data_IF_217789893328
#
_entry.id   IF_217789893328
#
_cell.length_a   1.000
_cell.length_b   1.000
_cell.length_c   1.000
_cell.angle_alpha   90.00
_cell.angle_beta   90.00
_cell.angle_gamma   90.00
#
_symmetry.space_group_name_H-M   'P 1'
#
loop_
_entity.id
_entity.type
_entity.pdbx_description
1 polymer ?
#
# COMPACT_ATOMS: atom_id res chain seq x y z
N UNK A 1 -0.54 -9.17 -5.58
CA UNK A 1 -0.64 -8.34 -6.36
C UNK A 1 -1.33 -7.28 -5.78
N UNK A 2 -1.27 -5.96 -6.11
CA UNK A 2 -2.12 -4.72 -5.41
C UNK A 2 -2.61 -3.97 -6.17
N UNK A 3 -4.01 -3.05 -5.55
CA UNK A 3 -4.90 -2.57 -6.15
C UNK A 3 -5.99 -1.60 -5.23
N UNK A 4 -6.24 -0.41 -6.07
CA UNK A 4 -6.49 0.76 -5.26
C UNK A 4 -8.35 1.04 -5.99
N UNK A 5 -8.73 0.76 -4.67
CA UNK A 5 -10.62 1.55 -5.06
C UNK A 5 -11.33 2.03 -5.07
N UNK A 6 -11.51 3.33 -5.51
CA UNK A 6 -12.21 4.89 -4.80
C UNK A 6 -13.79 4.36 -4.93
N UNK A 7 -14.16 4.87 -3.94
CA UNK A 7 -15.81 4.95 -3.61
C UNK A 7 -16.51 5.91 -3.49
N UNK A 8 -17.10 6.47 -3.50
CA UNK A 8 -18.08 7.79 -3.40
C UNK A 8 -18.67 7.89 -1.75
N UNK A 9 -18.88 8.24 -0.75
CA UNK A 9 -19.27 8.35 0.56
C UNK A 9 -20.55 8.27 0.63
N UNK A 10 -21.53 8.69 -0.37
CA UNK A 10 -22.92 8.21 -0.47
C UNK A 10 -23.14 6.60 -0.65
N UNK A 11 -22.45 6.26 -1.10
CA UNK A 11 -22.43 4.57 -1.15
C UNK A 11 -22.76 3.45 0.36
N UNK A 12 -23.20 2.54 -0.02
CA UNK A 12 -23.80 1.67 1.05
C UNK A 12 -22.69 1.16 1.39
N UNK A 13 -21.52 1.69 2.23
CA UNK A 13 -20.43 1.39 3.12
C UNK A 13 -20.25 -0.12 4.15
N UNK A 14 -21.66 0.21 4.45
CA UNK A 14 -21.11 -1.23 5.35
C UNK A 14 -21.97 -2.47 4.71
N UNK A 15 -22.75 -2.06 4.37
CA UNK A 15 -22.94 -3.20 2.93
C UNK A 15 -22.17 -3.90 2.05
N UNK A 16 -21.30 -3.72 2.04
CA UNK A 16 -20.03 -3.05 1.22
C UNK A 16 -19.24 -4.14 1.95
N UNK A 17 -18.67 -3.51 2.96
CA UNK A 17 -18.07 -4.64 4.03
C UNK A 17 -18.10 -5.64 4.70
N UNK A 18 -19.42 -6.20 5.01
CA UNK A 18 -20.33 -7.35 5.22
C UNK A 18 -20.10 -7.98 4.29
N UNK A 19 -20.68 -7.70 2.99
CA UNK A 19 -19.76 -8.75 1.41
C UNK A 19 -18.66 -9.12 1.73
N UNK A 20 -17.64 -8.73 1.74
CA UNK A 20 -16.07 -8.63 1.69
C UNK A 20 -15.76 -9.75 2.98
N UNK A 21 -16.40 -9.55 4.01
CA UNK A 21 -16.28 -9.84 5.24
C UNK A 21 -16.14 -11.47 5.21
N UNK A 22 -17.81 -11.27 4.67
CA UNK A 22 -18.65 -12.95 4.32
C UNK A 22 -17.72 -13.78 3.53
N UNK A 23 -17.29 -13.30 2.28
CA UNK A 23 -16.76 -14.06 1.12
C UNK A 23 -15.51 -14.50 1.39
N UNK A 24 -14.49 -13.57 2.30
CA UNK A 24 -13.47 -14.13 3.06
C UNK A 24 -13.39 -15.05 4.03
N UNK A 25 -14.34 -15.29 4.67
CA UNK A 25 -14.43 -15.98 5.73
C UNK A 25 -13.53 -15.01 7.22
N UNK A 26 -13.68 -13.78 7.19
CA UNK A 26 -12.86 -13.02 8.25
C UNK A 26 -13.81 -11.90 8.90
N UNK A 27 -12.95 -11.32 9.80
CA UNK A 27 -13.80 -10.48 10.56
C UNK A 27 -13.23 -8.63 10.19
N UNK A 28 -13.92 -7.77 10.42
CA UNK A 28 -13.34 -6.53 10.13
C UNK A 28 -12.92 -6.06 11.58
N UNK A 29 -11.67 -5.38 11.69
CA UNK A 29 -10.52 -5.20 13.02
C UNK A 29 -11.04 -3.17 12.68
N UNK A 30 -11.66 -2.52 13.69
CA UNK A 30 -11.16 -1.10 13.27
C UNK A 30 -10.60 -0.94 14.38
N UNK A 31 -9.21 -0.41 13.57
CA UNK A 31 -8.02 0.56 14.28
C UNK A 31 -8.59 1.66 15.65
N UNK A 32 -7.89 1.92 16.46
CA UNK A 32 -8.24 2.95 17.36
C UNK A 32 -8.21 4.23 16.81
N UNK A 33 -8.48 4.66 15.73
CA UNK A 33 -8.35 6.16 15.22
C UNK A 33 -9.49 6.24 14.41
N UNK A 34 -10.45 5.75 14.56
CA UNK A 34 -11.99 5.62 14.24
C UNK A 34 -12.23 5.30 12.25
N UNK A 35 -11.33 5.89 12.08
CA UNK A 35 -11.60 6.19 10.24
C UNK A 35 -10.35 4.80 9.64
N UNK A 36 -9.95 4.22 10.09
CA UNK A 36 -9.00 3.41 9.62
C UNK A 36 -9.92 2.01 9.60
N UNK A 37 -10.11 1.20 8.76
CA UNK A 37 -10.74 -0.25 8.76
C UNK A 37 -10.10 -0.80 8.19
N UNK A 38 -10.01 -2.14 8.86
CA UNK A 38 -8.49 -3.36 8.27
C UNK A 38 -9.57 -4.55 8.54
N UNK A 39 -9.64 -5.04 6.83
CA UNK A 39 -9.78 -6.89 6.87
C UNK A 39 -8.81 -7.48 6.40
N UNK A 40 -8.51 -8.24 7.88
CA UNK A 40 -7.77 -9.57 7.82
C UNK A 40 -7.89 -10.54 7.14
N UNK A 41 -7.86 -10.81 6.19
CA UNK A 41 -8.06 -12.08 5.69
C UNK A 41 -7.05 -13.38 6.00
N UNK A 42 -7.22 -14.63 6.27
CA UNK A 42 -6.36 -15.91 6.60
C UNK A 42 -5.28 -15.58 5.49
N UNK A 43 -5.57 -15.40 4.25
CA UNK A 43 -4.56 -15.90 3.07
C UNK A 43 -4.24 -14.63 2.60
N UNK A 44 -3.16 -14.35 3.42
CA UNK A 44 -1.88 -13.17 3.10
C UNK A 44 -2.57 -11.65 2.09
N UNK A 45 -4.07 -11.41 2.32
CA UNK A 45 -4.63 -10.31 1.50
C UNK A 45 -5.11 -9.58 2.69
N UNK A 46 -4.23 -8.06 2.24
CA UNK A 46 -4.62 -6.90 3.39
C UNK A 46 -5.59 -5.96 2.57
N UNK A 47 -6.84 -5.81 3.38
CA UNK A 47 -7.74 -4.54 2.86
C UNK A 47 -7.64 -3.28 3.12
N UNK A 48 -7.19 -2.45 3.05
CA UNK A 48 -6.64 -1.16 4.54
C UNK A 48 -8.09 -0.14 3.78
N UNK A 49 -8.74 0.50 4.43
CA UNK A 49 -9.73 1.24 4.48
C UNK A 49 -9.73 2.39 4.86
N UNK A 50 -9.96 3.39 4.30
CA UNK A 50 -9.72 5.21 4.50
C UNK A 50 -10.71 6.12 4.36
N UNK A 51 -11.19 6.49 5.28
CA UNK A 51 -12.12 7.64 4.33
C UNK A 51 -11.47 9.11 4.42
N UNK A 52 -12.07 9.80 3.02
CA UNK A 52 -11.72 11.03 2.85
C UNK A 52 -12.52 11.71 2.72
N UNK A 53 -12.51 12.56 2.59
CA UNK A 53 -14.10 14.03 2.55
C UNK A 53 -15.21 13.57 1.44
N UNK A 54 -14.12 12.98 -0.07
CA UNK A 54 -15.80 12.92 -0.43
C UNK A 54 -15.69 11.34 -0.92
N UNK A 55 -14.83 10.36 -0.66
CA UNK A 55 -14.56 9.03 -0.98
C UNK A 55 -13.94 7.97 0.03
N UNK A 56 -14.52 6.78 -0.02
CA UNK A 56 -13.96 5.44 0.81
C UNK A 56 -12.47 5.60 -0.53
N UNK A 57 -11.48 5.03 0.06
CA UNK A 57 -10.06 4.65 -0.50
C UNK A 57 -9.49 3.47 0.20
N UNK A 58 -10.00 1.90 -0.69
CA UNK A 58 -9.97 0.62 -0.61
C UNK A 58 -8.24 0.32 -1.17
N UNK A 59 -7.31 0.15 -0.34
CA UNK A 59 -6.11 -0.25 -0.83
C UNK A 59 -5.90 -1.85 -0.69
N UNK A 60 -5.53 -3.05 -1.51
CA UNK A 60 -5.74 -4.10 -1.52
C UNK A 60 -4.07 -4.46 -1.50
N UNK A 61 -3.63 -5.31 -1.05
CA UNK A 61 -2.71 -6.05 -0.94
C UNK A 61 -2.79 -7.40 -0.62
N UNK A 62 -1.65 -8.34 -1.55
CA UNK A 62 -1.69 -10.03 -1.55
C UNK A 62 -2.46 -10.48 -1.87
N UNK A 63 -3.38 -9.47 -3.19
CA UNK A 63 -4.57 -10.50 -3.45
C UNK A 63 -3.91 -11.39 -5.01
N UNK A 64 -4.94 -12.30 -5.06
CA UNK A 64 -4.38 -13.05 -6.47
C UNK A 64 -5.52 -11.92 -7.20
N UNK A 65 -5.19 -12.89 -8.52
CA UNK A 65 -6.17 -12.06 -9.80
C UNK A 65 -7.89 -12.80 -9.35
N UNK A 66 -7.91 -13.51 -8.92
CA UNK A 66 -9.32 -14.21 -8.24
C UNK A 66 -9.81 -13.32 -7.78
N UNK A 67 -8.89 -12.96 -6.45
CA UNK A 67 -9.47 -11.99 -5.63
C UNK A 67 -9.84 -10.31 -5.95
N UNK A 68 -8.79 -9.91 -7.05
CA UNK A 68 -9.11 -8.79 -7.77
C UNK A 68 -10.44 -8.99 -8.43
N UNK A 69 -10.90 -10.02 -9.59
CA UNK A 69 -11.93 -10.13 -9.82
C UNK A 69 -13.20 -9.76 -8.94
N UNK A 70 -13.08 -10.94 -8.10
CA UNK A 70 -14.33 -10.68 -7.01
C UNK A 70 -14.58 -9.16 -6.34
N UNK A 71 -13.43 -8.77 -6.32
CA UNK A 71 -13.81 -7.26 -5.62
C UNK A 71 -13.99 -6.13 -6.18
N UNK A 72 -13.90 -6.22 -7.50
CA UNK A 72 -14.10 -5.87 -8.57
C UNK A 72 -15.36 -5.89 -9.08
N UNK A 73 -15.78 -6.98 -8.84
CA UNK A 73 -17.31 -6.76 -9.14
C UNK A 73 -18.24 -6.24 -7.72
N UNK A 74 -17.84 -5.77 -6.94
CA UNK A 74 -18.09 -5.56 -5.44
C UNK A 74 -18.38 -4.26 -5.57
N UNK A 75 -16.45 -3.43 -5.96
CA UNK A 75 -16.58 -2.35 -5.62
C UNK A 75 -16.27 -1.59 -6.70
N UNK A 76 -16.27 -1.93 -7.86
CA UNK A 76 -16.26 -1.62 -9.39
C UNK A 76 -14.57 -1.51 -9.47
N UNK A 77 -14.70 -0.84 -11.14
CA UNK A 77 -13.14 -1.08 -11.36
C UNK A 77 -12.29 0.04 -10.50
N UNK A 78 -10.49 -1.11 -10.62
CA UNK A 78 -9.62 -0.18 -9.89
C UNK A 78 -9.29 0.66 -10.07
N UNK A 79 -8.66 2.21 -9.99
CA UNK A 79 -7.71 3.05 -10.06
C UNK A 79 -6.99 2.63 -10.82
N UNK A 80 -6.02 1.67 -9.89
CA UNK A 80 -4.67 1.11 -9.92
C UNK A 80 -4.69 -0.39 -9.81
N UNK A 81 -4.16 -0.76 -10.73
CA UNK A 81 -3.50 -2.32 -10.20
C UNK A 81 -1.62 -2.27 -10.66
N UNK A 82 -1.49 -2.75 -9.66
CA UNK A 82 -0.04 -3.22 -9.76
C UNK A 82 0.47 -4.34 -9.19
N UNK A 83 1.71 -4.83 -9.38
CA UNK A 83 2.22 -6.21 -9.11
C UNK A 83 2.71 -5.88 -7.54
N UNK A 84 2.88 -6.83 -6.87
CA UNK A 84 2.51 -7.24 -5.43
C UNK A 84 4.13 -6.77 -4.77
N UNK A 85 5.35 -6.88 -5.44
CA UNK A 85 6.42 -6.10 -4.85
C UNK A 85 6.80 -5.60 -6.22
N UNK A 86 7.95 -4.44 -5.82
CA UNK A 86 8.87 -3.50 -6.89
C UNK A 86 10.34 -4.14 -6.52
N UNK A 87 10.54 -4.43 -8.14
CA UNK A 87 12.30 -4.47 -7.78
C UNK A 87 12.86 -3.44 -6.77
N UNK A 88 14.18 -3.38 -6.99
CA UNK A 88 14.55 -2.05 -6.54
C UNK A 88 14.94 -0.80 -6.71
N UNK A 89 14.88 -1.51 -7.90
CA UNK A 89 14.97 0.02 -9.08
C UNK A 89 13.46 0.85 -9.22
N UNK A 90 12.82 0.28 -9.19
CA UNK A 90 11.28 0.53 -9.22
C UNK A 90 11.36 1.17 -7.93
N UNK A 91 11.48 0.64 -6.68
CA UNK A 91 11.42 1.07 -5.42
C UNK A 91 11.96 2.60 -5.54
N UNK A 92 13.47 2.38 -5.85
CA UNK A 92 14.38 3.26 -5.73
C UNK A 92 13.42 4.70 -6.83
N UNK A 93 12.68 4.37 -7.74
CA UNK A 93 12.46 5.09 -8.42
C UNK A 93 11.17 6.10 -8.34
N UNK A 94 10.36 5.02 -7.23
CA UNK A 94 9.08 5.43 -6.82
C UNK A 94 9.25 6.33 -5.57
N UNK A 95 10.43 6.04 -5.20
CA UNK A 95 10.76 7.19 -3.51
C UNK A 95 11.50 8.89 -4.33
N UNK A 96 11.83 8.90 -5.32
CA UNK A 96 12.56 9.67 -5.93
C UNK A 96 11.64 10.74 -6.50
N UNK A 97 10.23 10.46 -6.96
CA UNK A 97 9.08 10.65 -7.43
C UNK A 97 8.16 11.43 -6.57
N UNK A 98 8.59 11.00 -5.16
CA UNK A 98 7.57 11.18 -4.43
C UNK A 98 7.82 12.98 -3.97
N UNK A 99 6.80 13.91 -4.30
CA UNK A 99 6.83 15.55 -3.73
C UNK A 99 7.33 16.10 -2.94
N UNK A 100 8.21 16.51 -2.21
CA UNK A 100 8.89 16.91 -1.11
C UNK A 100 9.16 15.67 0.01
N UNK A 101 9.86 14.94 -0.80
CA UNK A 101 10.27 13.73 0.02
C UNK A 101 11.41 14.01 0.98
N UNK A 102 11.60 14.98 1.02
CA UNK A 102 13.01 15.64 2.25
C UNK A 102 12.28 15.91 2.84
N UNK A 103 10.65 16.22 3.33
CA UNK A 103 10.31 16.47 4.46
C UNK A 103 9.37 15.99 4.93
N UNK A 104 9.23 14.50 4.38
CA UNK A 104 8.34 13.15 4.83
C UNK A 104 8.85 12.40 6.06
N UNK A 105 8.04 12.04 6.78
CA UNK A 105 9.04 10.83 7.67
C UNK A 105 8.68 9.24 7.29
N UNK A 106 9.28 8.45 7.79
CA UNK A 106 9.27 7.19 7.56
C UNK A 106 8.17 6.78 7.04
N UNK A 107 7.39 6.79 8.21
CA UNK A 107 5.88 6.24 8.06
C UNK A 107 4.93 7.04 7.04
N UNK A 108 5.49 8.75 6.77
CA UNK A 108 4.66 8.70 5.17
C UNK A 108 5.17 8.21 4.06
N UNK A 109 6.54 8.18 3.90
CA UNK A 109 7.18 7.85 3.05
C UNK A 109 6.57 5.92 2.52
N UNK A 110 6.56 5.11 3.45
CA UNK A 110 5.99 3.58 3.88
C UNK A 110 4.28 3.60 3.49
N UNK A 111 3.82 4.52 3.73
CA UNK A 111 2.48 4.86 3.00
C UNK A 111 1.94 5.18 2.08
N UNK A 112 3.00 6.06 1.36
CA UNK A 112 2.93 6.63 -0.17
C UNK A 112 3.65 5.56 -1.20
N UNK A 113 4.38 4.78 -0.94
CA UNK A 113 5.05 3.75 -1.21
C UNK A 113 4.40 2.53 -1.09
N UNK A 114 3.39 2.43 -0.40
CA UNK A 114 2.35 1.70 -0.09
C UNK A 114 3.36 -0.25 0.37
N UNK A 115 4.50 0.33 0.94
CA UNK A 115 4.91 -1.08 1.01
C UNK A 115 4.91 -1.38 3.15
N UNK A 116 5.10 -2.11 2.93
CA UNK A 116 5.31 -2.88 4.83
C UNK A 116 6.53 -2.17 5.08
N UNK A 117 6.89 -2.25 6.91
CA UNK A 117 7.91 -2.06 7.27
C UNK A 117 8.57 -3.13 6.94
N UNK A 118 8.61 -4.46 6.70
CA UNK A 118 9.41 -5.48 6.67
C UNK A 118 10.13 -5.40 4.78
N UNK A 119 8.92 -4.95 4.20
CA UNK A 119 9.53 -4.80 2.97
C UNK A 119 10.68 -3.39 2.79
N UNK A 120 10.19 -2.49 3.51
CA UNK A 120 11.05 -1.02 3.47
C UNK A 120 11.95 -1.98 3.98
N UNK A 121 12.63 -2.29 5.17
CA UNK A 121 13.62 -2.97 5.58
C UNK A 121 14.32 -3.58 4.77
N UNK A 122 13.46 -4.25 3.75
CA UNK A 122 14.09 -5.30 2.78
C UNK A 122 15.49 -4.23 1.75
N UNK A 123 14.40 -3.56 1.18
CA UNK A 123 14.59 -2.05 0.65
C UNK A 123 16.17 -1.36 1.34
N UNK A 124 15.60 -1.28 2.10
CA UNK A 124 16.78 -0.22 2.69
C UNK A 124 18.17 -0.93 3.10
N UNK A 125 18.09 -2.44 3.60
CA UNK A 125 19.22 -3.58 3.40
C UNK A 125 20.15 -3.45 2.70
N UNK A 126 19.11 -3.26 0.96
CA UNK A 126 19.81 -3.49 0.03
C UNK A 126 20.85 -2.47 -0.60
N UNK A 127 19.46 -1.11 -0.42
CA UNK A 127 20.76 0.77 -0.97
C UNK A 127 21.51 0.71 -0.01
N UNK A 128 22.00 0.04 1.45
CA UNK A 128 22.31 0.10 2.46
C UNK A 128 24.10 -0.22 1.62
N UNK A 129 24.45 -1.45 1.50
CA UNK A 129 24.88 -2.02 0.70
C UNK A 129 25.95 -1.02 -0.36
N UNK A 130 25.33 -0.33 -1.03
CA UNK A 130 25.54 0.77 -2.03
C UNK A 130 26.10 2.07 -1.32
N UNK A 131 25.69 2.36 -0.19
CA UNK A 131 25.91 3.40 0.08
C UNK A 131 26.87 3.57 0.67
N UNK A 132 27.30 2.52 1.81
CA UNK A 132 28.15 2.36 2.86
C UNK A 132 29.37 1.92 2.05
N UNK A 133 29.24 1.58 0.77
CA UNK A 133 30.64 1.70 0.26
C UNK A 133 31.02 2.91 -1.05
N UNK A 134 30.18 3.96 -0.59
CA UNK A 134 30.11 5.05 -1.79
C UNK A 134 30.31 4.84 -3.22
N UNK A 135 29.43 3.56 -3.29
CA UNK A 135 29.67 2.98 -4.85
C UNK A 135 28.64 2.27 -5.56
N UNK A 136 27.76 2.40 -5.92
CA UNK A 136 26.91 2.02 -6.73
C UNK A 136 25.77 2.81 -7.79
N UNK A 137 24.57 2.53 -8.23
CA UNK A 137 24.27 3.42 -9.44
C UNK A 137 23.85 5.00 -8.24
N UNK A 138 24.01 6.07 -8.68
CA UNK A 138 23.43 7.55 -8.29
C UNK A 138 22.15 7.61 -7.98
N UNK A 139 20.78 6.88 -8.55
CA UNK A 139 19.62 6.64 -7.87
C UNK A 139 19.23 5.93 -6.98
N UNK A 140 20.15 4.96 -6.47
CA UNK A 140 20.12 4.30 -5.48
C UNK A 140 20.66 5.12 -3.96
N UNK A 141 21.60 5.56 -4.59
CA UNK A 141 22.65 6.75 -3.62
C UNK A 141 22.09 7.52 -2.96
N UNK A 142 21.45 8.57 -3.60
CA UNK A 142 20.32 9.68 -3.58
C UNK A 142 18.75 8.78 -2.52
N UNK A 143 18.27 8.20 -3.46
CA UNK A 143 17.52 7.48 -2.42
C UNK A 143 17.69 6.66 -0.80
N UNK A 144 18.97 6.55 -0.95
CA UNK A 144 19.44 5.75 0.15
C UNK A 144 19.41 6.92 1.27
N UNK A 145 20.07 7.95 0.61
CA UNK A 145 20.40 9.03 1.53
C UNK A 145 18.98 10.22 1.90
N UNK A 146 18.27 10.11 1.32
CA UNK A 146 16.57 10.73 1.59
C UNK A 146 16.45 9.77 3.32
N UNK A 147 16.61 8.39 2.39
CA UNK A 147 15.57 7.73 3.47
C UNK A 147 16.62 7.08 4.88
N UNK A 148 17.67 7.59 4.72
CA UNK A 148 18.81 7.47 5.79
C UNK A 148 18.66 8.79 7.16
N UNK A 149 17.80 9.69 6.59
CA UNK A 149 17.04 10.82 7.69
C UNK A 149 16.71 10.05 9.32
#
# INVERSE_FOLDING_TARGET
MKAQYEIPNDSDFESLLTKIAESFGTDIKTLEDDTTRIILVPSRIRIIIRTEETKFVFRVKGASDEDISFLTGILGEPVQIGQEKLSLNEFVSEVLKIPDVNSKNKAEIIDILDVDDEEFQQYYKQMERFGKRGRGPQPILDAYKILSK
#
